data_IF_057500333750
#
_entry.id   IF_057500333750
#
_cell.length_a   1.000
_cell.length_b   1.000
_cell.length_c   1.000
_cell.angle_alpha   90.00
_cell.angle_beta   90.00
_cell.angle_gamma   90.00
#
_symmetry.space_group_name_H-M   'P 1'
#
loop_
_entity.id
_entity.type
_entity.pdbx_description
1 polymer ?
#
# COMPACT_ATOMS: atom_id res chain seq x y z
N UNK A 1 -0.37 8.77 -13.21
CA UNK A 1 -0.90 9.77 -12.57
C UNK A 1 -1.25 10.46 -13.52
N UNK A 2 -2.49 11.02 -13.19
CA UNK A 2 -3.59 11.76 -13.98
C UNK A 2 -3.90 13.38 -13.49
N UNK A 3 -3.98 14.20 -13.71
CA UNK A 3 -4.05 15.86 -13.63
C UNK A 3 -5.04 16.44 -14.20
N UNK A 4 -5.96 16.77 -13.34
CA UNK A 4 -7.05 17.42 -14.34
C UNK A 4 -6.89 19.27 -13.43
N UNK A 5 -7.31 20.10 -14.45
CA UNK A 5 -6.88 21.70 -14.24
C UNK A 5 -8.61 22.19 -15.09
N UNK A 6 -9.46 23.08 -13.91
CA UNK A 6 -9.54 23.56 -14.16
C UNK A 6 -9.72 24.78 -13.92
N UNK A 7 -10.68 26.38 -14.40
CA UNK A 7 -11.37 27.01 -13.74
C UNK A 7 -12.98 27.70 -13.36
N UNK A 8 -13.06 26.44 -12.49
CA UNK A 8 -14.47 25.95 -12.22
C UNK A 8 -15.04 27.69 -11.23
N UNK A 9 -13.93 28.60 -10.81
CA UNK A 9 -14.42 29.89 -10.06
C UNK A 9 -14.10 30.67 -10.70
N UNK A 10 -14.47 31.12 -11.77
CA UNK A 10 -13.67 32.76 -12.77
C UNK A 10 -11.98 32.35 -12.98
N UNK A 11 -11.17 33.29 -12.46
CA UNK A 11 -9.82 33.18 -12.71
C UNK A 11 -8.95 31.98 -12.16
N UNK A 12 -9.54 31.24 -11.15
CA UNK A 12 -8.95 30.45 -10.28
C UNK A 12 -8.95 29.12 -10.09
N UNK A 13 -7.75 28.78 -10.39
CA UNK A 13 -7.67 27.12 -11.02
C UNK A 13 -7.76 26.60 -9.84
N UNK A 14 -8.78 25.58 -10.27
CA UNK A 14 -8.72 23.98 -9.81
C UNK A 14 -8.21 22.85 -10.22
N UNK A 15 -7.42 22.14 -9.38
CA UNK A 15 -6.67 20.89 -9.56
C UNK A 15 -6.94 19.49 -9.41
N UNK A 16 -7.11 18.75 -10.08
CA UNK A 16 -7.64 17.71 -9.24
C UNK A 16 -6.48 16.57 -9.93
N UNK A 17 -5.59 15.53 -8.89
CA UNK A 17 -4.61 15.16 -9.10
C UNK A 17 -4.27 13.26 -8.34
N UNK A 18 -4.47 12.44 -9.51
CA UNK A 18 -5.13 10.93 -9.34
C UNK A 18 -3.49 10.35 -9.34
N UNK A 19 -3.17 9.34 -8.32
CA UNK A 19 -1.92 9.00 -8.40
C UNK A 19 -2.01 7.84 -7.97
N UNK A 20 -1.89 6.40 -8.56
CA UNK A 20 -2.19 4.84 -8.83
C UNK A 20 -0.95 4.16 -8.38
N UNK A 21 -0.81 3.72 -7.50
CA UNK A 21 0.07 2.62 -7.23
C UNK A 21 -0.09 0.96 -7.44
N UNK A 22 0.25 0.13 -7.70
CA UNK A 22 0.65 -1.37 -7.72
C UNK A 22 1.56 -1.97 -7.18
N UNK A 23 2.08 -2.87 -6.48
CA UNK A 23 2.79 -3.93 -6.84
C UNK A 23 2.55 -5.21 -5.98
N UNK A 24 3.55 -5.89 -5.76
CA UNK A 24 3.76 -7.28 -5.32
C UNK A 24 4.07 -7.28 -4.10
N UNK A 25 3.20 -7.91 -3.22
CA UNK A 25 3.99 -7.65 -1.63
C UNK A 25 5.56 -8.04 -1.52
N UNK A 26 5.86 -8.03 -0.25
CA UNK A 26 7.23 -8.34 -0.26
C UNK A 26 7.92 -9.39 -0.01
N UNK A 27 8.83 -9.61 -0.74
CA UNK A 27 9.04 -11.17 -1.00
C UNK A 27 9.77 -11.99 0.36
N UNK A 28 9.17 -13.35 0.18
CA UNK A 28 9.72 -13.93 1.72
C UNK A 28 9.94 -15.13 0.72
N UNK A 29 10.92 -15.70 1.87
CA UNK A 29 10.91 -17.37 1.87
C UNK A 29 10.66 -18.41 2.66
N UNK A 30 10.12 -19.68 2.22
CA UNK A 30 9.17 -20.61 3.15
C UNK A 30 10.47 -21.57 3.61
N UNK A 31 10.70 -21.26 5.33
CA UNK A 31 11.26 -22.11 5.45
C UNK A 31 10.71 -23.22 6.60
N UNK A 32 11.25 -24.12 7.04
CA UNK A 32 10.94 -25.37 7.89
C UNK A 32 10.71 -24.72 9.56
N UNK A 33 9.89 -24.78 9.48
CA UNK A 33 9.08 -24.26 11.19
C UNK A 33 9.79 -25.15 11.99
N UNK A 34 9.81 -25.22 13.46
CA UNK A 34 10.35 -26.17 14.74
C UNK A 34 9.87 -27.54 14.59
N UNK A 35 10.05 -28.09 15.81
CA UNK A 35 9.94 -29.70 15.81
C UNK A 35 8.59 -30.55 15.24
N UNK A 36 7.58 -29.49 15.30
CA UNK A 36 6.03 -29.87 14.82
C UNK A 36 6.14 -30.16 13.49
N UNK A 37 6.53 -29.91 12.46
CA UNK A 37 6.57 -29.92 11.23
C UNK A 37 5.65 -28.72 10.30
N UNK A 38 5.60 -27.85 11.14
CA UNK A 38 4.77 -26.01 10.95
C UNK A 38 5.92 -25.56 9.63
N UNK A 39 5.32 -25.40 8.42
CA UNK A 39 6.10 -24.35 7.80
C UNK A 39 6.30 -22.69 8.22
N UNK A 40 7.30 -22.51 8.17
CA UNK A 40 7.27 -20.83 8.96
C UNK A 40 7.96 -19.78 7.16
N UNK A 41 7.43 -18.56 7.14
CA UNK A 41 7.41 -17.89 6.58
C UNK A 41 8.46 -16.63 7.00
N UNK A 42 10.08 -17.06 6.52
CA UNK A 42 10.86 -16.13 6.87
C UNK A 42 11.45 -15.02 5.74
N UNK A 43 12.02 -13.88 5.59
CA UNK A 43 12.69 -12.98 4.70
C UNK A 43 14.08 -13.67 4.65
N UNK A 44 14.43 -14.51 5.20
CA UNK A 44 15.88 -14.63 4.82
C UNK A 44 16.78 -16.08 4.52
N UNK A 45 15.96 -17.09 5.70
CA UNK A 45 16.37 -18.19 5.83
C UNK A 45 15.77 -18.82 4.88
N UNK A 46 16.78 -19.22 3.85
CA UNK A 46 16.01 -20.70 2.74
C UNK A 46 15.47 -22.05 3.50
N UNK A 47 14.16 -22.27 2.67
CA UNK A 47 13.42 -23.49 3.05
C UNK A 47 14.08 -24.62 2.28
N UNK A 48 15.21 -25.39 3.96
CA UNK A 48 15.64 -26.70 3.70
C UNK A 48 14.49 -27.84 3.61
N UNK A 49 14.36 -28.62 2.63
CA UNK A 49 12.67 -28.85 2.86
C UNK A 49 12.77 -30.74 2.77
N UNK A 50 11.86 -31.42 3.49
CA UNK A 50 11.39 -32.32 3.58
C UNK A 50 10.14 -32.80 2.84
N UNK A 51 9.65 -31.70 2.23
CA UNK A 51 8.62 -31.77 1.44
C UNK A 51 8.88 -31.87 -0.33
N UNK A 52 8.27 -32.83 -1.22
CA UNK A 52 8.75 -33.23 -2.45
C UNK A 52 8.69 -31.77 -3.45
N UNK A 53 7.79 -31.37 -2.91
CA UNK A 53 7.20 -29.97 -3.95
C UNK A 53 7.93 -29.03 -3.42
N UNK A 54 9.27 -29.19 -2.60
CA UNK A 54 9.69 -27.99 -1.90
C UNK A 54 10.97 -28.11 -2.32
N UNK A 55 11.29 -29.63 -2.60
CA UNK A 55 12.71 -29.89 -3.52
C UNK A 55 12.86 -29.04 -5.14
N UNK A 56 11.61 -28.62 -5.49
CA UNK A 56 12.17 -27.78 -6.46
C UNK A 56 13.11 -26.67 -6.76
N UNK A 57 13.00 -26.05 -5.25
CA UNK A 57 13.95 -25.05 -4.90
C UNK A 57 14.41 -25.02 -3.94
N UNK A 58 15.02 -25.83 -3.26
CA UNK A 58 15.82 -26.14 -1.84
C UNK A 58 16.82 -24.67 -2.35
N UNK A 59 16.10 -24.04 -0.56
CA UNK A 59 17.58 -23.14 -0.28
C UNK A 59 17.47 -21.53 -0.90
N UNK A 60 16.26 -21.35 -1.90
CA UNK A 60 15.98 -19.67 -2.97
C UNK A 60 15.45 -19.50 -1.90
N UNK A 61 16.48 -18.23 -1.17
CA UNK A 61 16.00 -17.25 -0.76
C UNK A 61 15.17 -15.84 -1.70
N UNK A 62 13.72 -15.11 -0.89
CA UNK A 62 12.84 -14.56 -1.63
C UNK A 62 12.04 -15.58 -2.78
N UNK A 63 12.18 -16.73 -2.45
CA UNK A 63 11.32 -17.62 -4.09
C UNK A 63 9.80 -16.89 -4.01
N UNK A 64 8.63 -16.82 -2.89
CA UNK A 64 7.98 -16.24 -2.45
C UNK A 64 7.13 -14.84 -2.83
N UNK A 65 6.13 -14.00 -3.25
CA UNK A 65 5.97 -12.30 -3.40
C UNK A 65 4.55 -12.81 -2.35
N UNK A 66 4.81 -11.71 -1.27
CA UNK A 66 3.25 -11.63 -0.83
C UNK A 66 2.02 -11.17 -1.67
N UNK A 67 1.02 -10.78 -1.00
CA UNK A 67 -0.46 -10.60 -1.97
C UNK A 67 0.09 -9.53 -2.93
N UNK A 68 -0.38 -8.97 -3.81
CA UNK A 68 -0.44 -7.51 -4.95
C UNK A 68 -1.03 -6.60 -3.80
N UNK A 69 -0.98 -5.74 -3.72
CA UNK A 69 -1.67 -4.62 -3.77
C UNK A 69 -1.23 -3.21 -4.42
N UNK A 70 -2.75 -2.64 -4.43
CA UNK A 70 -2.97 -1.22 -5.33
C UNK A 70 -3.52 -0.19 -4.34
N UNK A 71 -3.44 1.10 -4.42
CA UNK A 71 -4.09 2.14 -4.31
C UNK A 71 -3.72 3.33 -4.85
N UNK A 72 -4.37 4.07 -4.79
CA UNK A 72 -5.08 5.78 -5.04
C UNK A 72 -5.09 6.66 -4.35
N UNK A 73 -4.05 7.51 -4.43
CA UNK A 73 -4.42 8.86 -3.87
C UNK A 73 -4.84 10.13 -4.52
N UNK A 74 -5.62 10.83 -3.86
CA UNK A 74 -6.09 12.42 -4.79
C UNK A 74 -5.78 13.45 -3.92
N UNK A 75 -5.64 14.04 -4.64
CA UNK A 75 -5.15 15.66 -4.14
C UNK A 75 -5.77 16.48 -5.33
N UNK A 76 -6.84 17.22 -4.14
CA UNK A 76 -7.51 18.60 -5.17
C UNK A 76 -7.12 20.11 -3.94
N UNK A 77 -6.86 20.83 -4.70
CA UNK A 77 -6.46 22.73 -4.75
C UNK A 77 -7.67 23.06 -5.61
N UNK A 78 -7.65 24.18 -4.31
CA UNK A 78 -8.09 25.17 -5.36
C UNK A 78 -7.93 26.61 -4.76
N UNK A 79 -7.80 27.59 -6.47
CA UNK A 79 -6.86 29.01 -5.61
C UNK A 79 -8.00 29.78 -5.32
N UNK A 80 -8.06 30.89 -4.90
CA UNK A 80 -8.58 31.86 -4.28
C UNK A 80 -7.78 33.40 -4.36
N UNK A 81 -8.94 34.56 -4.38
CA UNK A 81 -8.66 36.11 -4.13
C UNK A 81 -8.06 36.10 -3.07
N UNK A 82 -6.79 36.56 -3.25
CA UNK A 82 -5.74 37.41 -1.99
C UNK A 82 -6.39 39.14 -1.30
N UNK A 83 -6.11 39.55 -0.31
CA UNK A 83 -6.61 40.23 0.45
C UNK A 83 -5.91 41.44 -0.47
N UNK A 84 -5.35 41.32 -1.75
CA UNK A 84 -5.60 42.45 -2.69
C UNK A 84 -4.97 41.79 -3.90
N UNK A 85 -5.57 42.51 -5.29
CA UNK A 85 -5.18 41.79 -6.43
C UNK A 85 -3.60 41.18 -6.67
N UNK A 86 -2.93 41.26 -6.00
CA UNK A 86 -1.70 40.79 -6.44
C UNK A 86 -1.32 39.65 -5.39
N UNK A 87 -2.22 39.50 -4.79
CA UNK A 87 -2.29 38.11 -3.73
C UNK A 87 -3.05 36.96 -4.28
N UNK A 88 -2.63 36.11 -3.98
CA UNK A 88 -3.65 34.81 -4.61
C UNK A 88 -3.24 33.73 -3.33
N UNK A 89 -4.37 33.44 -2.94
CA UNK A 89 -4.51 31.81 -1.61
C UNK A 89 -4.55 30.77 -2.53
N UNK A 90 -4.69 29.59 -2.14
CA UNK A 90 -4.86 28.17 -2.15
C UNK A 90 -5.13 26.99 -1.27
N UNK A 91 -6.05 26.27 -1.09
CA UNK A 91 -6.42 25.45 0.12
C UNK A 91 -6.06 24.04 -0.91
N UNK A 92 -6.00 23.05 -0.19
CA UNK A 92 -5.77 21.98 -1.07
C UNK A 92 -6.08 20.92 0.45
N UNK A 93 -6.66 19.68 -0.20
CA UNK A 93 -6.96 18.75 0.49
C UNK A 93 -6.20 17.30 -0.44
N UNK A 94 -5.35 16.43 0.34
CA UNK A 94 -5.06 15.31 0.20
C UNK A 94 -5.40 14.70 0.64
N UNK A 95 -5.68 13.29 0.78
CA UNK A 95 -6.54 12.06 0.88
C UNK A 95 -5.49 10.53 -0.33
N UNK A 96 -4.76 10.25 1.08
CA UNK A 96 -3.89 9.43 0.84
C UNK A 96 -4.86 7.51 0.53
N UNK A 97 -5.04 6.98 0.43
CA UNK A 97 -5.48 5.63 0.15
C UNK A 97 -6.62 5.46 0.38
N UNK A 98 -6.98 6.60 -0.96
CA UNK A 98 -8.69 7.19 -1.74
C UNK A 98 -9.40 6.05 -1.41
N UNK A 99 -8.87 4.55 -2.43
CA UNK A 99 -9.32 3.32 -2.31
C UNK A 99 -9.34 2.90 -0.80
N UNK A 100 -9.24 2.51 0.32
CA UNK A 100 -9.25 2.31 1.05
C UNK A 100 -10.61 2.83 2.27
N UNK A 101 -10.35 4.06 1.91
CA UNK A 101 -11.58 5.26 2.28
C UNK A 101 -13.00 4.77 1.79
N UNK A 102 -13.29 4.13 0.28
CA UNK A 102 -14.07 3.84 0.22
C UNK A 102 -14.49 2.39 0.02
N UNK A 103 -13.59 1.76 0.52
CA UNK A 103 -13.71 0.52 0.83
C UNK A 103 -12.92 -0.03 1.83
N UNK A 104 -13.04 -0.62 3.22
CA UNK A 104 -12.09 -0.88 4.05
C UNK A 104 -10.79 -2.20 3.43
N UNK A 105 -11.37 -2.97 2.11
CA UNK A 105 -10.97 -4.17 1.44
C UNK A 105 -10.00 -3.71 0.70
N UNK A 106 -10.21 -2.78 0.29
CA UNK A 106 -9.01 -2.03 -1.01
C UNK A 106 -7.84 -1.59 -0.35
N UNK A 107 -7.38 -1.14 -1.12
CA UNK A 107 -5.28 -0.51 -0.67
C UNK A 107 -4.78 -1.44 0.58
N UNK A 108 -5.46 -2.30 1.02
CA UNK A 108 -4.54 -3.10 1.76
C UNK A 108 -3.36 -3.46 1.64
N UNK A 109 -2.72 -3.24 2.26
CA UNK A 109 -1.17 -3.68 2.13
C UNK A 109 -0.89 -5.34 2.91
N UNK A 110 -0.54 -6.24 2.66
CA UNK A 110 -0.12 -7.51 3.87
C UNK A 110 1.27 -7.46 4.00
N UNK A 111 1.63 -8.33 4.80
CA UNK A 111 2.75 -8.70 4.87
C UNK A 111 2.94 -10.27 5.31
N UNK A 112 4.11 -10.87 4.79
CA UNK A 112 3.70 -12.12 5.94
C UNK A 112 4.13 -12.25 7.26
N UNK A 113 3.79 -13.45 7.97
CA UNK A 113 4.44 -13.28 9.36
C UNK A 113 5.74 -13.80 9.78
N UNK A 114 6.53 -12.92 10.37
CA UNK A 114 7.81 -13.21 10.59
C UNK A 114 8.06 -13.58 12.32
N UNK A 115 8.46 -14.98 12.32
CA UNK A 115 8.92 -15.90 12.79
C UNK A 115 7.20 -16.39 13.48
N UNK A 116 6.18 -17.27 12.91
CA UNK A 116 4.93 -17.43 12.87
C UNK A 116 4.88 -18.39 12.07
N UNK A 117 5.14 -19.79 12.79
CA UNK A 117 4.61 -21.27 11.91
C UNK A 117 3.42 -20.73 11.59
N UNK A 118 3.44 -21.18 10.40
CA UNK A 118 2.02 -21.66 9.16
C UNK A 118 1.70 -22.81 8.67
N UNK A 119 0.89 -23.28 9.14
CA UNK A 119 0.41 -24.15 8.55
C UNK A 119 -0.14 -24.46 6.92
N UNK A 120 -0.22 -25.41 6.41
CA UNK A 120 -0.10 -25.61 4.77
C UNK A 120 -1.73 -24.83 4.98
N UNK A 121 -2.36 -25.12 5.88
CA UNK A 121 -3.85 -24.78 5.84
C UNK A 121 -4.12 -23.37 6.59
N UNK A 122 -3.23 -22.75 6.37
CA UNK A 122 -3.11 -20.86 7.16
C UNK A 122 -3.01 -20.65 5.26
N UNK A 123 -1.93 -21.62 4.74
CA UNK A 123 -0.83 -20.80 3.63
C UNK A 123 -2.51 -20.80 2.02
N UNK A 124 -3.16 -22.22 2.43
CA UNK A 124 -4.38 -22.13 1.04
C UNK A 124 -5.22 -21.15 1.56
N UNK A 125 -5.53 -21.44 3.33
CA UNK A 125 -6.74 -19.91 3.36
C UNK A 125 -6.39 -18.13 3.52
N UNK A 126 -5.15 -18.65 2.91
CA UNK A 126 -4.23 -17.31 2.89
C UNK A 126 -4.66 -16.46 4.24
N UNK A 127 -3.96 -16.90 5.32
CA UNK A 127 -4.05 -16.81 6.67
C UNK A 127 -2.85 -16.40 6.80
N UNK A 128 -1.66 -16.80 5.92
CA UNK A 128 -0.39 -16.92 6.34
C UNK A 128 0.31 -15.14 6.48
N UNK A 129 -0.67 -14.56 5.86
CA UNK A 129 0.36 -13.18 5.85
C UNK A 129 -1.28 -12.10 6.45
N UNK A 130 -0.45 -11.28 7.29
CA UNK A 130 -1.51 -9.85 8.31
C UNK A 130 -1.16 -8.52 7.70
N UNK A 131 -2.28 -7.64 7.53
CA UNK A 131 -2.53 -6.98 7.44
C UNK A 131 -1.33 -5.68 7.99
N UNK A 132 -1.03 -4.63 6.93
CA UNK A 132 0.20 -3.94 7.29
C UNK A 132 -0.73 -2.58 7.90
N UNK A 133 -0.63 -2.11 8.82
CA UNK A 133 -1.51 -1.26 9.76
C UNK A 133 -1.53 0.32 8.83
N UNK A 134 -0.71 1.18 9.31
CA UNK A 134 -0.37 2.76 8.66
C UNK A 134 -0.34 2.87 7.34
N UNK A 135 0.25 1.77 6.40
CA UNK A 135 0.24 2.07 4.99
C UNK A 135 -1.07 1.31 4.11
N UNK A 136 -2.13 0.62 5.13
CA UNK A 136 -2.71 0.05 4.78
C UNK A 136 -4.40 1.24 4.88
N UNK A 137 -4.19 1.95 5.79
CA UNK A 137 -5.14 3.06 6.58
C UNK A 137 -5.22 4.11 5.35
N UNK A 138 -6.41 4.97 5.52
CA UNK A 138 -6.34 6.29 4.01
C UNK A 138 -6.33 7.63 5.67
N UNK A 139 -5.73 8.29 5.12
CA UNK A 139 -5.55 9.96 5.99
C UNK A 139 -5.75 10.91 4.61
N UNK A 140 -6.41 12.32 5.79
CA UNK A 140 -6.60 13.30 4.64
C UNK A 140 -6.19 14.25 5.40
N UNK A 141 -5.52 14.85 4.66
CA UNK A 141 -4.60 16.14 5.14
C UNK A 141 -5.22 17.53 4.29
N UNK A 142 -5.18 18.47 5.16
CA UNK A 142 -5.81 19.82 4.91
C UNK A 142 -4.97 20.72 4.71
N UNK A 143 -4.48 22.03 4.14
CA UNK A 143 -3.70 22.75 4.23
C UNK A 143 -4.18 23.86 3.07
N UNK A 144 -3.31 25.10 3.36
CA UNK A 144 -3.24 26.10 2.64
C UNK A 144 -2.30 26.95 2.39
N UNK A 145 -1.94 27.32 1.11
CA UNK A 145 -1.33 28.46 0.94
C UNK A 145 -1.60 30.01 0.78
N UNK A 146 -0.92 31.03 1.14
CA UNK A 146 -0.74 32.36 0.95
C UNK A 146 0.27 33.29 0.25
N UNK A 147 -0.19 33.30 -0.99
CA UNK A 147 1.42 34.49 -1.19
C UNK A 147 0.99 35.71 -1.21
N UNK A 148 1.63 36.59 -1.04
CA UNK A 148 1.70 38.23 -1.09
C UNK A 148 2.76 38.53 -1.89
#
# INVERSE_FOLDING_TARGET
MLNYTANWFGEYRTQVSLYGQAASGVPYSTVLGGADGTIGAYGFTPYLDFIEHVLEAPGTRNNNNGSWWRKVDMRISQEFPGFSDAHRGSAFVIIDNLTNLLNDDWGVMYKANFHYGVTQDDINDGRAETRRGSPSLWEIRVGFNYRF
#
